data_IF_642682384886
#
_entry.id   IF_642682384886
#
_cell.length_a   1.000
_cell.length_b   1.000
_cell.length_c   1.000
_cell.angle_alpha   90.00
_cell.angle_beta   90.00
_cell.angle_gamma   90.00
#
_symmetry.space_group_name_H-M   'P 1'
#
loop_
_entity.id
_entity.type
_entity.pdbx_description
1 polymer ?
#
# COMPACT_ATOMS: atom_id res chain seq x y z
N UNK A 1 1.95 -10.68 8.57
CA UNK A 1 1.71 -9.81 7.46
C UNK A 1 2.65 -8.86 8.41
N UNK A 2 3.52 -8.01 7.30
CA UNK A 2 4.69 -6.94 8.11
C UNK A 2 4.26 -5.79 7.31
N UNK A 3 4.02 -4.27 7.87
CA UNK A 3 3.83 -3.41 7.02
C UNK A 3 5.50 -3.23 6.26
N UNK A 4 5.76 -2.58 5.35
CA UNK A 4 7.01 -2.36 4.87
C UNK A 4 7.05 -0.83 5.27
N UNK A 5 8.58 -0.98 5.75
CA UNK A 5 9.28 0.06 6.88
C UNK A 5 9.43 1.08 6.14
N UNK A 6 9.52 0.56 4.71
CA UNK A 6 10.36 2.18 3.94
C UNK A 6 8.72 2.87 3.64
N UNK A 7 7.65 2.54 3.76
CA UNK A 7 6.57 3.27 3.89
C UNK A 7 6.54 4.91 4.89
N UNK A 8 6.14 6.06 4.11
CA UNK A 8 6.06 7.13 4.82
C UNK A 8 4.73 7.79 4.34
N UNK A 9 4.17 8.06 5.60
CA UNK A 9 2.75 8.76 6.21
C UNK A 9 2.74 9.98 6.56
N UNK A 10 1.87 10.89 6.03
CA UNK A 10 1.77 12.21 6.25
C UNK A 10 0.07 12.49 6.33
N UNK A 11 -0.23 12.97 7.68
CA UNK A 11 -1.70 13.29 8.41
C UNK A 11 -1.92 14.71 7.04
N UNK A 12 -3.13 14.52 5.88
CA UNK A 12 -3.59 15.69 5.32
C UNK A 12 -4.96 16.14 6.12
N UNK A 13 -4.97 17.51 5.96
CA UNK A 13 -6.78 17.64 5.58
C UNK A 13 -7.06 18.03 4.61
N UNK A 14 -8.29 17.84 4.29
CA UNK A 14 -8.94 17.85 2.90
C UNK A 14 -10.52 18.07 2.99
N UNK A 15 -10.81 19.88 3.50
CA UNK A 15 -12.38 19.92 3.56
C UNK A 15 -12.86 19.80 4.72
N UNK A 16 -12.42 19.82 6.22
CA UNK A 16 -12.58 19.48 7.21
C UNK A 16 -12.55 17.68 8.11
N UNK A 17 -12.00 17.50 6.78
CA UNK A 17 -11.59 15.59 6.91
C UNK A 17 -10.34 15.42 6.99
N UNK A 18 -9.72 14.19 7.85
CA UNK A 18 -8.31 13.86 8.27
C UNK A 18 -8.20 13.10 7.50
N UNK A 19 -7.14 12.78 6.87
CA UNK A 19 -6.79 11.60 6.00
C UNK A 19 -5.04 11.48 6.06
N UNK A 20 -4.46 10.03 6.07
CA UNK A 20 -3.35 9.61 6.01
C UNK A 20 -2.29 9.21 4.62
N UNK A 21 -2.32 10.14 3.94
CA UNK A 21 -1.59 9.85 2.69
C UNK A 21 -0.12 9.42 2.63
N UNK A 22 -0.27 7.69 2.65
CA UNK A 22 0.86 6.63 2.57
C UNK A 22 1.62 6.94 0.79
N UNK A 23 2.96 7.33 1.12
CA UNK A 23 3.46 7.31 -0.48
C UNK A 23 4.39 5.43 -0.34
N UNK A 24 3.83 4.91 -1.37
CA UNK A 24 4.67 3.83 -1.74
C UNK A 24 6.12 4.25 -2.70
N UNK A 25 7.17 4.12 -2.56
CA UNK A 25 8.38 4.91 -3.11
C UNK A 25 8.89 4.08 -3.96
N UNK A 26 8.37 2.75 -4.31
CA UNK A 26 9.14 2.51 -5.27
C UNK A 26 7.89 2.53 -6.89
N UNK A 27 6.74 2.29 -6.61
CA UNK A 27 5.46 2.63 -7.56
C UNK A 27 5.00 3.93 -7.76
N UNK A 28 5.48 5.32 -6.59
CA UNK A 28 5.28 6.51 -7.43
C UNK A 28 3.13 6.57 -6.90
N UNK A 29 3.14 5.33 -5.77
CA UNK A 29 1.58 5.82 -5.69
C UNK A 29 1.50 6.02 -4.53
N UNK A 30 -0.02 6.71 -4.14
CA UNK A 30 -0.33 7.59 -3.18
C UNK A 30 -1.73 6.88 -2.80
N UNK A 31 -1.39 6.34 -1.27
CA UNK A 31 -2.75 5.92 -0.84
C UNK A 31 -3.63 6.48 0.10
N UNK A 32 -4.65 6.68 0.14
CA UNK A 32 -5.90 7.49 1.37
C UNK A 32 -6.08 6.50 1.92
N UNK A 33 -5.60 7.09 3.50
CA UNK A 33 -6.33 6.24 4.64
C UNK A 33 -7.18 7.00 5.46
N UNK A 34 -8.29 5.98 6.09
CA UNK A 34 -8.54 6.75 7.04
C UNK A 34 -7.77 6.77 8.41
N UNK A 35 -8.00 7.06 9.38
CA UNK A 35 -7.70 6.86 10.53
C UNK A 35 -7.64 5.30 11.03
N UNK A 36 -8.82 4.75 11.35
CA UNK A 36 -8.94 3.46 11.06
C UNK A 36 -8.03 2.32 10.35
N UNK A 37 -8.02 2.71 9.21
CA UNK A 37 -7.23 1.84 8.29
C UNK A 37 -5.76 2.07 8.63
N UNK A 38 -5.60 3.21 8.67
CA UNK A 38 -3.93 3.78 8.89
C UNK A 38 -3.63 3.11 9.99
N UNK A 39 -4.27 3.13 11.33
CA UNK A 39 -4.67 2.13 12.34
C UNK A 39 -3.99 0.69 12.46
N UNK A 40 -5.02 -0.34 11.06
CA UNK A 40 -5.03 -1.42 11.05
C UNK A 40 -3.78 -1.43 10.21
N UNK A 41 -3.25 -0.91 9.33
CA UNK A 41 -1.69 -1.16 8.74
C UNK A 41 -0.43 -0.71 9.79
N UNK A 42 -1.03 0.02 10.49
CA UNK A 42 0.57 0.39 11.63
C UNK A 42 0.40 -1.08 12.74
N UNK A 43 -0.74 -1.88 12.78
CA UNK A 43 -0.94 -3.34 14.01
C UNK A 43 0.11 -4.05 13.23
N UNK A 44 -0.02 -4.20 11.57
CA UNK A 44 0.61 -5.31 10.62
C UNK A 44 2.37 -5.38 11.06
N UNK A 45 3.02 -5.57 12.26
CA UNK A 45 3.78 -5.83 12.85
C UNK A 45 4.79 -7.39 12.14
N UNK A 46 3.73 -8.30 11.62
CA UNK A 46 4.23 -10.01 11.73
C UNK A 46 3.74 -10.76 11.93
N UNK A 47 3.63 -10.46 13.27
CA UNK A 47 3.25 -11.40 14.39
C UNK A 47 1.57 -11.10 14.93
N UNK A 48 0.51 -10.12 14.59
CA UNK A 48 -0.37 -9.77 15.06
C UNK A 48 -1.41 -10.73 14.74
N UNK A 49 -2.51 -11.40 15.14
CA UNK A 49 -3.51 -12.43 14.48
C UNK A 49 -4.82 -11.05 13.89
N UNK A 50 -5.60 -12.17 13.56
CA UNK A 50 -6.78 -11.07 12.83
C UNK A 50 -7.66 -10.74 14.12
N UNK A 51 -7.48 -12.00 15.35
CA UNK A 51 -8.81 -11.36 16.25
C UNK A 51 -7.69 -10.39 17.09
N UNK A 52 -6.59 -10.34 17.57
CA UNK A 52 -5.72 -9.13 17.92
C UNK A 52 -5.85 -7.73 17.26
N UNK A 53 -6.19 -7.71 15.94
CA UNK A 53 -6.22 -6.43 14.85
C UNK A 53 -7.54 -6.25 15.55
N UNK A 54 -8.90 -6.90 15.18
CA UNK A 54 -10.22 -6.69 15.18
C UNK A 54 -10.15 -6.05 16.80
N UNK A 55 -9.77 -6.84 17.85
CA UNK A 55 -10.25 -6.46 19.01
C UNK A 55 -9.35 -4.78 19.75
N UNK A 56 -8.65 -4.94 18.70
CA UNK A 56 -7.24 -3.53 19.09
C UNK A 56 -8.16 -2.33 18.35
N UNK A 57 -8.77 -2.77 17.59
CA UNK A 57 -9.69 -1.86 16.33
C UNK A 57 -10.85 -1.13 17.42
N UNK A 58 -11.88 -2.78 17.56
CA UNK A 58 -12.93 -1.93 18.55
C UNK A 58 -12.73 -1.60 19.05
N UNK A 59 -11.66 -1.59 20.36
CA UNK A 59 -11.46 -0.91 21.66
C UNK A 59 -10.98 0.65 21.50
N UNK A 60 -10.05 0.60 19.94
CA UNK A 60 -10.06 2.20 19.63
C UNK A 60 -11.04 3.08 19.08
N UNK A 61 -11.85 2.84 18.61
CA UNK A 61 -12.56 3.48 17.46
C UNK A 61 -14.24 2.78 17.59
N UNK A 62 -14.25 2.70 18.81
CA UNK A 62 -15.89 2.22 19.50
C UNK A 62 -16.63 3.54 19.32
N UNK A 63 -18.18 3.73 18.71
CA UNK A 63 -18.56 2.13 18.90
C UNK A 63 -18.43 1.42 16.86
N UNK A 64 -17.63 1.84 16.48
CA UNK A 64 -17.61 1.46 15.13
C UNK A 64 -17.10 -0.47 14.78
N UNK A 65 -17.34 -1.25 14.22
CA UNK A 65 -17.37 -2.78 14.48
C UNK A 65 -16.39 -3.00 13.32
N UNK A 66 -15.86 -3.88 13.04
CA UNK A 66 -15.12 -4.68 12.09
C UNK A 66 -15.30 -5.76 11.61
N UNK A 67 -15.60 -6.33 10.70
CA UNK A 67 -15.64 -7.85 10.58
C UNK A 67 -14.60 -8.91 9.65
N UNK A 68 -13.98 -9.82 10.50
CA UNK A 68 -13.07 -10.88 9.76
C UNK A 68 -12.74 -10.42 8.15
N UNK A 69 -14.11 -10.58 7.27
CA UNK A 69 -13.89 -10.26 6.16
C UNK A 69 -13.75 -9.00 5.59
N UNK A 70 -13.85 -7.79 6.12
CA UNK A 70 -13.13 -6.05 5.86
C UNK A 70 -11.58 -6.93 6.43
N UNK A 71 -11.66 -6.98 7.66
CA UNK A 71 -9.78 -6.94 7.91
C UNK A 71 -9.35 -8.04 6.58
N UNK A 72 -10.19 -9.37 6.11
CA UNK A 72 -8.95 -9.84 5.07
C UNK A 72 -8.86 -9.23 3.88
N UNK A 73 -10.34 -8.60 3.22
CA UNK A 73 -10.55 -7.79 2.30
C UNK A 73 -9.20 -6.79 1.97
N UNK A 74 -9.26 -5.72 3.54
CA UNK A 74 -7.83 -4.83 3.50
C UNK A 74 -6.56 -5.26 3.25
N UNK A 75 -6.63 -6.61 4.02
CA UNK A 75 -4.82 -6.62 4.29
C UNK A 75 -4.87 -7.22 2.61
N UNK A 76 -6.14 -8.02 2.54
CA UNK A 76 -5.53 -8.16 0.78
C UNK A 76 -5.34 -7.30 -0.23
N UNK A 77 -6.31 -6.35 -0.01
CA UNK A 77 -5.71 -5.53 -0.77
C UNK A 77 -4.84 -4.13 -0.51
N UNK A 78 -4.06 -4.01 0.58
CA UNK A 78 -2.79 -3.75 1.08
C UNK A 78 -1.65 -4.36 0.35
N UNK A 79 -1.32 -6.13 0.35
CA UNK A 79 -1.18 -6.91 -0.37
C UNK A 79 -0.43 -7.03 -1.46
N UNK A 80 -1.88 -6.66 -2.28
CA UNK A 80 -1.97 -6.42 -3.93
C UNK A 80 -1.38 -5.08 -4.42
N UNK A 81 -1.35 -3.98 -3.12
CA UNK A 81 -0.51 -2.55 -3.54
C UNK A 81 0.52 -2.67 -3.39
N UNK A 82 1.41 -3.71 -2.57
CA UNK A 82 2.96 -3.90 -2.15
C UNK A 82 2.92 -2.96 -0.90
N UNK A 83 1.83 -2.67 0.00
CA UNK A 83 2.18 -1.80 1.14
C UNK A 83 2.78 -3.09 1.85
N UNK A 84 2.34 -3.98 2.18
CA UNK A 84 2.56 -5.09 3.22
C UNK A 84 3.25 -6.55 2.48
N UNK A 85 4.15 -6.89 3.19
CA UNK A 85 4.89 -8.35 2.68
C UNK A 85 4.66 -9.36 3.48
N UNK A 86 3.89 -10.27 3.14
CA UNK A 86 4.14 -11.98 3.61
C UNK A 86 5.32 -12.19 4.21
N UNK A 87 5.28 -12.40 6.11
CA UNK A 87 6.71 -13.45 6.24
C UNK A 87 6.83 -14.92 5.38
N UNK A 88 6.39 -15.24 5.01
CA UNK A 88 6.29 -16.26 3.98
C UNK A 88 7.00 -15.81 3.11
N UNK A 89 7.97 -16.19 3.52
CA UNK A 89 9.51 -16.90 2.66
C UNK A 89 9.06 -17.59 0.80
N UNK A 90 9.59 -16.29 -0.32
CA UNK A 90 9.01 -16.91 -1.33
C UNK A 90 8.62 -16.19 -2.88
N UNK A 91 8.71 -15.08 -2.48
CA UNK A 91 8.32 -14.19 -3.79
C UNK A 91 8.79 -12.97 -3.87
N UNK A 92 10.29 -12.84 -3.83
CA UNK A 92 11.01 -11.51 -4.26
C UNK A 92 11.04 -11.16 -5.57
N UNK A 93 11.03 -12.08 -6.53
CA UNK A 93 11.48 -12.18 -8.10
C UNK A 93 10.29 -11.65 -8.90
N UNK A 94 9.04 -11.60 -7.98
CA UNK A 94 7.81 -11.02 -9.28
C UNK A 94 7.97 -9.39 -8.95
N UNK A 95 8.41 -8.64 -7.81
CA UNK A 95 8.58 -7.76 -7.39
C UNK A 95 9.59 -6.98 -8.63
N UNK A 96 11.06 -7.46 -8.25
CA UNK A 96 11.92 -7.17 -9.27
C UNK A 96 11.40 -7.56 -11.38
N UNK A 97 10.86 -8.87 -11.60
CA UNK A 97 10.27 -8.75 -12.55
C UNK A 97 8.84 -7.93 -13.34
N UNK A 98 8.25 -7.42 -12.42
CA UNK A 98 7.24 -6.31 -12.54
C UNK A 98 8.24 -4.76 -13.09
N UNK A 99 9.09 -4.43 -11.87
CA UNK A 99 9.87 -3.14 -12.00
C UNK A 99 10.86 -3.85 -13.58
N UNK A 100 11.65 -4.44 -14.01
CA UNK A 100 11.55 -4.96 -15.49
C UNK A 100 11.14 -4.42 -16.49
N UNK A 101 9.76 -5.39 -16.47
CA UNK A 101 8.86 -4.98 -17.36
C UNK A 101 8.32 -3.56 -17.86
N UNK A 102 8.35 -2.78 -16.63
CA UNK A 102 7.68 -1.40 -16.68
C UNK A 102 9.05 -0.53 -17.32
N UNK A 103 10.09 -1.03 -16.76
CA UNK A 103 11.41 0.27 -17.37
C UNK A 103 11.43 -0.15 -18.97
N UNK A 104 11.52 -1.69 -19.15
CA UNK A 104 11.42 -1.82 -20.60
C UNK A 104 10.25 -0.99 -21.19
N UNK A 105 9.29 -1.55 -21.06
CA UNK A 105 8.34 -0.42 -21.80
C UNK A 105 8.31 1.20 -21.44
N UNK A 106 8.79 1.47 -20.34
CA UNK A 106 9.50 3.00 -20.40
C UNK A 106 10.35 3.38 -21.04
N UNK A 107 11.80 2.72 -21.61
CA UNK A 107 12.32 2.78 -22.31
C UNK A 107 11.98 2.39 -23.72
N UNK A 108 11.40 1.61 -23.74
CA UNK A 108 10.98 1.27 -25.34
C UNK A 108 9.78 2.32 -26.00
N UNK A 109 9.42 3.32 -24.85
CA UNK A 109 8.29 4.51 -25.33
C UNK A 109 9.22 5.53 -25.49
N UNK A 110 10.05 5.89 -24.47
CA UNK A 110 11.14 6.95 -24.48
C UNK A 110 11.95 6.97 -25.98
N UNK A 111 12.25 6.15 -25.94
CA UNK A 111 12.88 6.22 -27.49
C UNK A 111 12.01 6.16 -28.52
N UNK A 112 11.18 5.80 -28.38
CA UNK A 112 9.94 6.23 -30.00
C UNK A 112 9.43 7.36 -29.50
N UNK A 113 9.35 8.11 -28.12
CA UNK A 113 9.17 9.68 -28.59
C UNK A 113 10.26 10.27 -28.88
N UNK A 114 11.46 10.55 -28.86
CA UNK A 114 12.78 10.68 -29.15
C UNK A 114 12.64 10.78 -30.76
N UNK A 115 12.21 9.56 -31.54
CA UNK A 115 12.25 9.33 -32.71
C UNK A 115 10.99 10.52 -33.32
N UNK A 116 9.64 10.48 -33.16
CA UNK A 116 8.47 11.31 -33.14
C UNK A 116 9.10 12.91 -33.40
N UNK A 117 10.41 13.38 -32.93
CA UNK A 117 10.33 14.95 -32.77
C UNK A 117 11.41 14.97 -34.05
N UNK A 118 10.93 15.37 -35.22
CA UNK A 118 11.19 15.95 -36.93
C UNK A 118 10.41 15.60 -37.94
N UNK A 119 9.56 16.22 -38.98
CA UNK A 119 10.81 17.20 -39.47
C UNK A 119 9.59 18.06 -39.78
N UNK A 120 9.35 19.22 -39.73
CA UNK A 120 8.89 20.40 -40.56
C UNK A 120 9.88 21.28 -41.32
#
# INVERSE_FOLDING_TARGET
>A
MRKRPDLTASRQRYQGEGYWVVKEPVGLQYFRFHDEEYYILNMLDGHVSLQQIKDGFEQRFAPQKITFGDLQQFIGMLHRNGLVRSAAAGQGSQLKRRRDERRKKERLAALSNVLAIKFK
#
